data_IF_717553014638
#
_entry.id   IF_717553014638
#
_cell.length_a   1.000
_cell.length_b   1.000
_cell.length_c   1.000
_cell.angle_alpha   90.00
_cell.angle_beta   90.00
_cell.angle_gamma   90.00
#
_symmetry.space_group_name_H-M   'P 1'
#
loop_
_entity.id
_entity.type
_entity.pdbx_description
1 polymer ?
#
# COMPACT_ATOMS: atom_id res chain seq x y z
N UNK A 1 0.30 5.03 13.90
CA UNK A 1 0.87 3.43 13.85
C UNK A 1 2.11 4.16 12.59
N UNK A 2 3.13 3.93 13.05
CA UNK A 2 4.26 4.04 11.49
C UNK A 2 4.01 2.16 10.93
N UNK A 3 3.92 2.20 9.85
CA UNK A 3 4.01 1.24 8.62
C UNK A 3 5.09 1.39 7.75
N UNK A 4 5.21 -0.33 7.13
CA UNK A 4 5.38 -0.71 5.94
C UNK A 4 5.56 -1.87 5.20
N UNK A 5 5.05 -1.81 4.26
CA UNK A 5 4.33 -2.99 3.66
C UNK A 5 5.45 -3.17 2.13
N UNK A 6 5.93 -4.23 2.16
CA UNK A 6 6.55 -4.30 0.83
C UNK A 6 6.90 -5.49 0.55
N UNK A 7 7.35 -5.95 -0.75
CA UNK A 7 6.97 -7.08 -1.77
C UNK A 7 8.41 -8.42 -0.95
N UNK A 8 8.69 -9.35 -1.21
CA UNK A 8 9.54 -10.18 -0.92
C UNK A 8 9.95 -11.42 -1.89
N UNK A 9 10.60 -12.21 -2.26
CA UNK A 9 11.25 -13.27 -2.99
C UNK A 9 10.84 -14.57 -2.34
N UNK A 10 11.65 -15.52 -2.59
CA UNK A 10 11.66 -16.72 -1.74
C UNK A 10 13.04 -16.51 -0.48
N UNK A 11 12.91 -16.96 0.66
CA UNK A 11 13.82 -16.81 1.75
C UNK A 11 14.99 -17.29 1.86
N UNK A 12 15.73 -17.25 1.88
CA UNK A 12 17.03 -18.23 2.66
C UNK A 12 16.98 -18.02 4.20
N UNK A 13 18.05 -18.56 5.13
CA UNK A 13 18.45 -18.70 6.00
C UNK A 13 18.85 -17.46 6.76
N UNK A 14 19.64 -16.53 6.27
CA UNK A 14 19.82 -15.18 6.81
C UNK A 14 18.70 -14.19 6.75
N UNK A 15 17.63 -14.67 5.74
CA UNK A 15 16.70 -13.53 5.42
C UNK A 15 15.66 -14.00 6.80
N UNK A 16 15.77 -15.35 7.15
CA UNK A 16 14.78 -16.01 8.74
C UNK A 16 15.87 -15.30 9.82
N UNK A 17 16.54 -15.07 9.89
CA UNK A 17 17.68 -14.94 10.82
C UNK A 17 17.70 -13.27 11.30
N UNK A 18 17.07 -12.60 10.03
CA UNK A 18 17.41 -10.92 9.77
C UNK A 18 15.60 -10.79 10.20
N UNK A 19 14.68 -11.72 9.98
CA UNK A 19 13.40 -11.18 10.44
C UNK A 19 13.45 -11.78 12.16
N UNK A 20 13.86 -13.20 12.59
CA UNK A 20 13.67 -13.48 13.97
C UNK A 20 14.52 -12.58 14.45
N UNK A 21 15.54 -11.73 14.04
CA UNK A 21 16.03 -10.67 14.74
C UNK A 21 15.02 -9.07 15.61
N UNK A 22 13.84 -9.31 14.63
CA UNK A 22 12.94 -8.30 14.89
C UNK A 22 11.98 -9.02 15.39
N UNK A 23 11.06 -9.85 15.10
CA UNK A 23 9.66 -10.66 15.77
C UNK A 23 10.00 -11.72 16.56
N UNK A 24 11.39 -12.24 16.81
CA UNK A 24 11.62 -13.49 17.52
C UNK A 24 11.42 -13.47 19.14
N UNK A 25 11.37 -14.28 19.50
CA UNK A 25 11.46 -14.41 21.42
C UNK A 25 12.18 -13.38 21.81
N UNK A 26 13.54 -13.31 21.35
CA UNK A 26 14.36 -11.96 21.93
C UNK A 26 14.32 -10.46 21.16
N UNK A 27 13.41 -10.38 20.36
CA UNK A 27 13.00 -8.71 20.07
C UNK A 27 12.94 -7.91 21.23
N UNK A 28 13.62 -6.88 21.15
CA UNK A 28 13.27 -5.70 22.21
C UNK A 28 12.34 -5.14 21.95
N UNK A 29 11.22 -5.02 20.91
CA UNK A 29 10.78 -3.76 20.94
C UNK A 29 9.23 -4.41 20.52
N UNK A 30 7.97 -3.90 20.56
CA UNK A 30 6.81 -3.94 20.34
C UNK A 30 6.48 -3.79 18.76
N UNK A 31 7.08 -4.78 18.00
CA UNK A 31 6.82 -4.32 16.21
C UNK A 31 5.96 -5.96 15.92
N UNK A 32 4.88 -5.22 15.07
CA UNK A 32 3.87 -6.29 14.26
C UNK A 32 4.84 -6.32 12.98
N UNK A 33 5.19 -7.67 13.10
CA UNK A 33 5.36 -8.43 11.62
C UNK A 33 4.21 -9.61 10.88
N UNK A 34 4.52 -9.31 10.07
CA UNK A 34 3.54 -9.88 8.98
C UNK A 34 4.28 -10.93 8.13
N UNK A 35 4.21 -11.72 7.73
CA UNK A 35 4.84 -12.42 6.38
C UNK A 35 3.73 -13.26 5.69
N UNK A 36 2.85 -13.15 4.48
CA UNK A 36 1.93 -13.11 4.15
C UNK A 36 2.01 -13.96 2.89
N UNK A 37 2.33 -15.31 2.50
CA UNK A 37 2.95 -15.95 1.34
C UNK A 37 1.43 -15.61 -0.16
N UNK A 38 2.48 -15.25 -1.30
CA UNK A 38 1.62 -14.78 -2.61
C UNK A 38 1.76 -16.52 -3.43
N UNK A 39 0.71 -16.08 -4.08
CA UNK A 39 0.48 -16.89 -5.17
C UNK A 39 -0.49 -17.34 -5.81
N UNK A 40 -0.77 -18.81 -6.17
CA UNK A 40 -2.12 -19.07 -6.92
C UNK A 40 -2.88 -17.85 -7.35
N UNK A 41 -3.35 -17.68 -7.75
CA UNK A 41 -4.87 -17.19 -8.11
C UNK A 41 -3.83 -15.63 -8.38
N UNK A 42 -3.75 -14.94 -7.16
CA UNK A 42 -2.70 -13.79 -7.14
C UNK A 42 -1.95 -13.49 -8.50
N UNK A 43 -0.93 -14.80 -8.82
CA UNK A 43 0.10 -14.74 -9.40
C UNK A 43 -0.68 -14.91 -11.03
N UNK A 44 -1.89 -15.09 -11.07
CA UNK A 44 -2.50 -14.73 -12.70
C UNK A 44 -2.10 -13.68 -13.14
N UNK A 45 -2.23 -13.53 -14.49
CA UNK A 45 -1.98 -11.98 -14.89
C UNK A 45 -3.77 -12.01 -15.20
N UNK A 46 -4.44 -10.80 -14.63
CA UNK A 46 -5.85 -10.29 -14.53
C UNK A 46 -6.56 -9.91 -15.99
N UNK A 47 -8.06 -10.90 -15.93
CA UNK A 47 -8.27 -10.24 -17.06
C UNK A 47 -8.60 -9.18 -17.35
N UNK A 48 -8.90 -8.52 -16.44
CA UNK A 48 -8.70 -6.75 -16.70
C UNK A 48 -7.71 -6.12 -16.34
N UNK A 49 -6.66 -5.14 -17.32
CA UNK A 49 -5.71 -4.67 -16.20
C UNK A 49 -6.01 -3.70 -15.71
N UNK A 50 -5.18 -4.01 -14.70
CA UNK A 50 -4.58 -2.79 -13.58
C UNK A 50 -3.52 -2.63 -13.12
N UNK A 51 -3.52 -1.72 -12.02
CA UNK A 51 -2.33 -1.47 -11.12
C UNK A 51 -1.66 -2.23 -10.26
N UNK A 52 -2.28 -3.36 -9.72
CA UNK A 52 -2.01 -3.77 -8.39
C UNK A 52 -0.54 -4.42 -8.53
N UNK A 53 0.40 -4.09 -7.96
CA UNK A 53 1.93 -4.76 -8.01
C UNK A 53 1.67 -6.47 -7.18
N UNK A 54 3.22 -6.76 -7.05
CA UNK A 54 3.66 -7.73 -6.76
C UNK A 54 3.30 -9.15 -6.80
N UNK A 55 2.71 -9.07 -7.83
CA UNK A 55 1.80 -10.12 -8.50
C UNK A 55 2.78 -11.73 -8.90
N UNK A 56 4.18 -11.26 -9.20
CA UNK A 56 5.19 -11.94 -9.22
C UNK A 56 5.68 -12.66 -7.81
N UNK A 57 6.03 -11.69 -6.48
CA UNK A 57 6.24 -11.87 -5.26
C UNK A 57 5.57 -13.28 -4.58
N UNK A 58 6.75 -13.67 -3.68
CA UNK A 58 6.66 -14.97 -3.10
C UNK A 58 5.82 -14.89 -1.99
N UNK A 59 6.24 -13.86 -1.44
CA UNK A 59 5.42 -12.99 0.10
C UNK A 59 5.69 -11.22 -0.35
N UNK A 60 4.34 -11.34 0.44
CA UNK A 60 3.82 -9.73 1.27
C UNK A 60 4.76 -9.56 2.47
N UNK A 61 5.00 -9.05 3.01
CA UNK A 61 5.29 -8.92 3.92
C UNK A 61 4.65 -7.13 5.29
N UNK A 62 4.17 -7.18 6.00
CA UNK A 62 4.29 -5.93 6.49
C UNK A 62 4.70 -5.80 7.96
N UNK A 63 5.41 -5.17 7.90
CA UNK A 63 5.83 -3.96 9.45
C UNK A 63 5.11 -3.37 9.77
N UNK A 64 4.68 -3.12 11.54
CA UNK A 64 4.06 -2.09 12.28
C UNK A 64 4.44 -1.57 13.33
N UNK A 65 4.72 -0.85 13.31
CA UNK A 65 4.75 -0.12 14.74
C UNK A 65 3.32 0.56 15.80
N UNK A 66 3.24 0.60 16.77
CA UNK A 66 2.52 1.68 17.33
C UNK A 66 2.95 2.99 17.71
N UNK A 67 2.40 3.90 17.27
CA UNK A 67 2.87 4.95 17.99
C UNK A 67 2.29 5.83 18.81
N UNK A 68 3.40 5.75 19.95
CA UNK A 68 2.50 6.77 21.13
C UNK A 68 2.87 8.00 20.37
N UNK A 69 1.83 9.00 20.73
CA UNK A 69 2.12 10.33 20.40
C UNK A 69 3.50 11.17 21.25
N UNK A 70 3.86 10.17 22.11
CA UNK A 70 4.57 10.98 23.31
C UNK A 70 5.85 10.52 23.20
N UNK A 71 6.41 9.58 22.03
CA UNK A 71 7.47 9.08 21.91
C UNK A 71 8.07 9.22 20.33
N UNK A 72 9.10 10.21 19.95
CA UNK A 72 9.68 10.18 18.45
C UNK A 72 10.50 8.92 18.27
N UNK A 73 11.46 8.02 19.54
CA UNK A 73 11.80 7.11 19.80
C UNK A 73 10.95 6.03 18.23
N UNK A 74 9.91 6.25 18.28
CA UNK A 74 9.10 5.11 17.60
C UNK A 74 9.26 4.91 15.85
N UNK A 75 9.60 6.14 15.66
CA UNK A 75 10.26 6.43 14.51
C UNK A 75 11.49 5.89 13.97
N UNK A 76 12.43 5.95 14.86
CA UNK A 76 13.98 5.34 14.62
C UNK A 76 13.72 3.78 15.25
N UNK A 77 13.13 3.53 15.92
CA UNK A 77 12.61 2.28 16.02
C UNK A 77 12.13 1.35 14.85
N UNK A 78 11.30 1.91 14.35
CA UNK A 78 10.55 1.64 12.87
C UNK A 78 11.35 1.37 11.94
N UNK A 79 12.05 2.62 12.11
CA UNK A 79 13.63 2.69 10.75
C UNK A 79 14.54 1.47 11.12
N UNK A 80 14.90 1.38 12.45
CA UNK A 80 16.10 0.53 12.29
C UNK A 80 15.24 -1.05 12.45
N UNK A 81 14.46 -1.28 12.81
CA UNK A 81 13.50 -2.92 11.91
C UNK A 81 13.37 -2.91 10.31
N UNK A 82 13.46 -1.82 9.59
CA UNK A 82 13.14 -1.95 8.37
C UNK A 82 14.71 -1.96 7.47
N UNK A 83 15.44 -1.27 8.02
CA UNK A 83 16.61 -1.73 7.70
C UNK A 83 17.46 -2.89 7.73
N UNK A 84 16.79 -3.90 8.66
CA UNK A 84 17.58 -5.16 9.32
C UNK A 84 16.72 -6.03 8.49
N UNK A 85 15.44 -5.62 8.26
CA UNK A 85 15.02 -6.46 7.10
C UNK A 85 14.87 -5.98 5.00
N UNK A 86 15.42 -4.59 4.84
CA UNK A 86 15.73 -4.43 4.03
C UNK A 86 16.06 -5.18 2.64
N UNK A 87 16.84 -6.51 2.93
CA UNK A 87 17.35 -7.28 2.13
C UNK A 87 16.03 -8.33 1.19
N UNK A 88 15.00 -7.97 2.04
CA UNK A 88 13.75 -8.89 1.35
C UNK A 88 13.15 -7.89 0.83
N UNK A 89 13.17 -6.34 0.76
CA UNK A 89 13.05 -5.61 0.03
C UNK A 89 12.57 -6.06 -1.70
N UNK A 90 11.94 -6.07 -2.29
CA UNK A 90 11.68 -5.94 -3.59
C UNK A 90 10.78 -4.95 -4.38
N UNK A 91 9.78 -4.21 -3.66
CA UNK A 91 9.16 -3.39 -4.23
C UNK A 91 7.89 -2.86 -2.54
N UNK A 92 7.31 -1.54 -3.06
CA UNK A 92 6.87 -1.52 -1.57
C UNK A 92 5.12 -1.82 -2.11
N UNK A 93 4.42 -1.81 -1.48
CA UNK A 93 3.05 -1.85 -1.10
C UNK A 93 2.54 -0.49 -0.95
N UNK A 94 1.60 0.12 -2.13
CA UNK A 94 0.68 1.34 -1.84
C UNK A 94 -0.25 1.81 -0.82
N UNK A 95 -0.84 0.25 -0.48
CA UNK A 95 -2.09 0.96 0.96
C UNK A 95 -0.91 0.58 2.31
N UNK A 96 0.18 0.15 2.25
CA UNK A 96 1.15 0.28 3.21
C UNK A 96 2.32 1.20 3.30
N UNK A 97 2.26 1.86 2.54
CA UNK A 97 3.14 3.09 2.68
C UNK A 97 3.02 3.94 4.20
N UNK A 98 2.52 3.87 5.21
CA UNK A 98 2.21 4.73 5.85
C UNK A 98 2.02 6.11 5.68
N UNK A 99 2.40 7.01 6.54
CA UNK A 99 2.02 8.66 6.59
C UNK A 99 3.21 9.08 5.13
N UNK A 100 3.63 8.17 4.37
CA UNK A 100 4.38 8.59 3.37
C UNK A 100 3.45 9.12 2.03
N UNK A 101 3.48 10.42 1.79
CA UNK A 101 2.80 11.03 0.63
C UNK A 101 3.89 12.25 -0.50
N UNK A 102 5.20 11.58 -0.25
CA UNK A 102 6.04 12.09 -1.17
C UNK A 102 5.69 11.66 -2.51
N UNK A 103 5.39 12.43 -3.49
CA UNK A 103 4.84 11.72 -4.79
C UNK A 103 6.59 11.06 -5.25
N UNK A 104 7.34 11.02 -5.10
CA UNK A 104 8.37 10.14 -5.26
C UNK A 104 8.20 8.76 -4.63
N UNK A 105 8.01 8.54 -3.64
CA UNK A 105 7.59 7.34 -2.62
C UNK A 105 6.80 6.53 -3.33
N UNK A 106 5.67 7.45 -3.69
CA UNK A 106 4.13 6.92 -3.93
C UNK A 106 5.01 6.64 -5.35
N UNK A 107 5.26 6.86 -6.31
CA UNK A 107 5.46 6.76 -7.62
C UNK A 107 6.44 5.29 -8.12
N UNK A 108 7.55 5.18 -6.87
CA UNK A 108 8.12 3.78 -6.75
C UNK A 108 7.56 2.65 -6.29
N UNK A 109 5.97 2.78 -5.73
CA UNK A 109 5.11 1.82 -5.37
C UNK A 109 4.72 0.81 -6.52
N UNK A 110 4.58 1.60 -8.11
CA UNK A 110 4.69 1.18 -9.57
C UNK A 110 5.44 0.79 -10.23
N UNK A 111 5.12 -0.14 -11.26
CA UNK A 111 6.20 -0.67 -12.54
C UNK A 111 6.20 0.84 -13.38
N UNK A 112 6.82 0.95 -14.26
CA UNK A 112 7.03 1.74 -15.34
C UNK A 112 5.76 1.56 -16.20
N UNK A 113 5.37 0.23 -16.70
CA UNK A 113 3.70 0.20 -17.53
C UNK A 113 2.61 0.62 -16.27
N UNK A 114 2.74 0.38 -15.02
CA UNK A 114 1.58 0.86 -14.44
C UNK A 114 1.36 2.24 -14.18
N UNK A 115 2.61 3.05 -14.20
CA UNK A 115 2.77 4.55 -14.66
C UNK A 115 2.17 4.99 -15.84
N UNK A 116 2.10 4.26 -16.90
CA UNK A 116 2.04 4.62 -18.12
C UNK A 116 -0.01 3.80 -18.12
N UNK A 117 -0.11 2.75 -17.35
CA UNK A 117 -1.91 2.94 -17.17
C UNK A 117 -2.26 3.93 -16.32
N UNK A 118 -1.95 4.29 -15.28
CA UNK A 118 -2.57 5.25 -14.74
C UNK A 118 -2.66 6.62 -15.20
N UNK A 119 -1.51 6.99 -15.98
CA UNK A 119 -1.62 8.10 -16.89
C UNK A 119 -2.56 8.73 -17.49
N UNK A 120 -2.81 6.90 -18.02
CA UNK A 120 -3.99 7.09 -19.08
C UNK A 120 -5.70 7.13 -18.45
N UNK A 121 -5.47 6.49 -17.36
CA UNK A 121 -6.83 6.06 -16.12
C UNK A 121 -6.70 7.56 -15.82
N UNK A 122 -5.83 8.31 -15.67
CA UNK A 122 -6.41 10.06 -14.99
C UNK A 122 -7.02 10.66 -16.18
N UNK A 123 -6.47 10.51 -17.54
CA UNK A 123 -6.83 11.50 -18.61
C UNK A 123 -7.97 11.06 -19.01
N UNK A 124 -8.27 10.01 -19.33
CA UNK A 124 -9.62 9.22 -19.48
C UNK A 124 -10.60 8.67 -18.81
N UNK A 125 -10.42 9.97 -17.71
CA UNK A 125 -11.12 8.94 -16.27
C UNK A 125 -12.85 8.97 -17.11
N UNK A 126 -13.46 9.74 -17.11
CA UNK A 126 -15.21 9.79 -17.51
C UNK A 126 -15.38 8.60 -18.64
N UNK A 127 -14.30 8.29 -19.78
CA UNK A 127 -14.48 6.72 -20.12
C UNK A 127 -14.32 5.78 -19.57
N UNK A 128 -13.49 5.53 -18.72
CA UNK A 128 -13.15 4.52 -17.14
C UNK A 128 -14.63 4.50 -16.79
N UNK A 129 -14.89 5.36 -16.33
CA UNK A 129 -16.35 5.34 -15.14
C UNK A 129 -17.43 4.86 -15.96
N UNK A 130 -17.65 5.75 -17.24
CA UNK A 130 -18.49 5.37 -18.21
C UNK A 130 -18.83 3.32 -18.34
N UNK A 131 -17.31 2.75 -18.51
CA UNK A 131 -16.93 2.05 -18.92
C UNK A 131 -17.33 0.72 -17.49
N UNK A 132 -16.83 1.30 -16.26
CA UNK A 132 -16.93 0.60 -15.04
C UNK A 132 -18.36 0.48 -14.31
N UNK A 133 -19.87 0.65 -14.75
CA UNK A 133 -20.78 0.42 -14.52
C UNK A 133 -21.54 -0.46 -14.08
N UNK A 134 -20.90 -1.95 -14.39
CA UNK A 134 -21.00 -3.07 -13.60
C UNK A 134 -20.72 -3.76 -12.51
N UNK A 135 -19.33 -2.67 -11.76
CA UNK A 135 -18.34 -3.30 -10.35
C UNK A 135 -18.24 -2.57 -9.94
N UNK A 136 -18.69 -2.35 -8.50
CA UNK A 136 -18.33 -1.10 -8.11
C UNK A 136 -16.88 -1.69 -6.79
N UNK A 137 -15.50 -0.77 -7.56
CA UNK A 137 -14.60 -0.57 -7.03
C UNK A 137 -13.94 1.10 -7.05
N UNK A 138 -13.78 1.67 -5.90
CA UNK A 138 -13.15 3.07 -5.85
C UNK A 138 -11.56 2.98 -5.99
N UNK A 139 -10.98 3.24 -7.53
CA UNK A 139 -9.52 3.09 -7.14
C UNK A 139 -9.07 4.85 -6.20
N UNK A 140 -7.68 4.57 -5.84
CA UNK A 140 -6.64 5.65 -5.46
C UNK A 140 -5.72 6.35 -6.66
N UNK A 141 -5.98 7.11 -7.34
CA UNK A 141 -5.00 7.70 -8.13
C UNK A 141 -4.29 8.52 -8.06
N UNK A 142 -2.83 8.64 -8.06
CA UNK A 142 -1.95 9.34 -7.56
C UNK A 142 -1.54 10.14 -9.27
N UNK A 143 -1.84 11.59 -9.21
CA UNK A 143 -1.81 12.43 -10.52
C UNK A 143 -1.91 13.60 -10.23
N UNK A 144 -0.90 14.45 -10.74
CA UNK A 144 -0.58 15.84 -10.95
C UNK A 144 -1.55 16.11 -11.65
N UNK A 145 -2.65 17.14 -11.23
CA UNK A 145 -3.73 18.16 -11.38
C UNK A 145 -2.74 19.03 -12.13
N UNK A 146 -3.18 19.39 -13.58
CA UNK A 146 -2.57 20.74 -14.60
C UNK A 146 -3.83 21.50 -14.31
N UNK A 147 -3.40 22.46 -12.98
CA UNK A 147 -4.05 24.15 -12.98
C UNK A 147 -3.88 24.28 -11.46
N UNK A 148 -3.63 25.45 -11.06
CA UNK A 148 -2.99 25.65 -9.67
C UNK A 148 -3.87 25.96 -8.45
N UNK A 149 -4.99 24.84 -7.85
CA UNK A 149 -6.00 25.47 -6.87
C UNK A 149 -5.33 24.87 -5.71
N UNK A 150 -4.48 24.74 -4.88
CA UNK A 150 -4.59 24.34 -3.40
C UNK A 150 -5.61 23.05 -3.02
N UNK A 151 -4.79 22.50 -2.71
CA UNK A 151 -5.27 21.46 -1.50
C UNK A 151 -5.52 21.62 -0.29
N UNK A 152 -6.95 22.10 -0.01
CA UNK A 152 -7.74 22.29 1.08
C UNK A 152 -8.22 20.79 1.44
N UNK A 153 -7.33 20.21 2.46
CA UNK A 153 -7.99 18.75 3.10
C UNK A 153 -8.35 18.82 4.06
N UNK A 154 -9.87 19.10 3.67
CA UNK A 154 -10.78 18.96 5.49
C UNK A 154 -11.14 17.60 5.54
N UNK A 155 -10.25 17.49 6.74
CA UNK A 155 -10.89 16.41 7.98
C UNK A 155 -12.00 16.52 8.43
N UNK A 156 -12.71 16.35 8.81
CA UNK A 156 -14.06 16.39 9.30
C UNK A 156 -15.48 16.76 9.01
N UNK A 157 -16.31 16.00 9.08
CA UNK A 157 -16.92 14.97 10.20
C UNK A 157 -18.07 14.74 9.51
N UNK A 158 -18.35 13.57 10.44
CA UNK A 158 -19.97 12.36 10.22
C UNK A 158 -20.95 13.14 9.68
N UNK A 159 -21.36 12.24 8.96
CA UNK A 159 -23.15 12.52 8.33
C UNK A 159 -23.20 10.75 7.68
N UNK A 160 -24.32 10.19 8.62
CA UNK A 160 -24.70 8.98 8.29
C UNK A 160 -25.76 9.07 7.58
N UNK A 161 -25.02 8.71 5.90
CA UNK A 161 -26.34 8.05 4.83
C UNK A 161 -27.27 6.63 5.32
N UNK A 162 -28.30 7.16 5.63
CA UNK A 162 -28.94 6.55 5.73
C UNK A 162 -29.63 5.94 4.28
N UNK A 163 -29.90 4.52 4.12
CA UNK A 163 -31.03 3.90 2.74
C UNK A 163 -32.02 3.64 3.52
N UNK A 164 -32.58 4.75 2.06
CA UNK A 164 -34.07 4.57 2.09
C UNK A 164 -34.27 5.69 1.23
N UNK A 165 -34.96 5.12 0.04
CA UNK A 165 -35.74 4.19 -0.37
C UNK A 165 -35.83 3.87 -1.90
N UNK A 166 -35.84 2.56 -1.68
CA UNK A 166 -36.40 1.80 -3.18
C UNK A 166 -37.64 1.26 -3.04
N UNK A 167 -38.33 2.42 -2.97
CA UNK A 167 -39.78 1.61 -2.93
C UNK A 167 -40.71 3.03 -4.37
N UNK A 168 -40.63 2.11 -6.14
CA UNK A 168 -41.50 2.27 -6.77
C UNK A 168 -42.23 3.35 -7.21
N UNK A 169 -42.17 3.76 -8.47
CA UNK A 169 -42.91 3.89 -9.50
C UNK A 169 -42.19 5.64 -9.81
#
# INVERSE_FOLDING_TARGET
MHESGFYSGPLDEADVDSILSIAGPGAAEPLSFELRHHGGAYRKPPEVPNVVGGRDAEFTVYLGSAIDPRHDADRALHASARDRVRRLDRGSMLNFLGAHTDPVVVAAAFSAADLGLNAWISTNWEDCERSQTRSRWSAVLVGAHPHPAVLTARLGATDTFAISDLRQR
#
